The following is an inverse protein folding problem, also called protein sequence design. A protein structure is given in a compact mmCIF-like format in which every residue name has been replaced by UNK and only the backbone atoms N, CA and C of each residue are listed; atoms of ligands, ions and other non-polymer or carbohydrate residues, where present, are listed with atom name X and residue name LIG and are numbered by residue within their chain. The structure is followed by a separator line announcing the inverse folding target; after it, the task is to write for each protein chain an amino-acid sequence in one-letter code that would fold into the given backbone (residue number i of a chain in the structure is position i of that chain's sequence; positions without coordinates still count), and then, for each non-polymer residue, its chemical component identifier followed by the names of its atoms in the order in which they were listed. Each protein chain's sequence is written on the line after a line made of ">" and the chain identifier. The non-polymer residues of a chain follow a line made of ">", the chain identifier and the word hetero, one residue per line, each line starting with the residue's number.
data_IF_567607103025
#
_entry.id   IF_567607103025
#
_cell.length_a   1.000
_cell.length_b   1.000
_cell.length_c   1.000
_cell.angle_alpha   90.00
_cell.angle_beta   90.00
_cell.angle_gamma   90.00
#
_symmetry.space_group_name_H-M   'P 1'
#
loop_
_entity.id
_entity.type
_entity.pdbx_description
1 polymer ?
#
# COMPACT_ATOMS: atom_id res chain seq x y z
N UNK A 1 1.07 16.01 -8.59
CA UNK A 1 0.63 14.49 -8.38
C UNK A 1 -0.68 14.32 -7.81
N UNK A 2 -1.94 13.68 -8.36
CA UNK A 2 -2.69 14.16 -7.23
C UNK A 2 -4.09 12.51 -7.31
N UNK A 3 -3.48 11.66 -6.23
CA UNK A 3 -4.71 10.24 -5.90
C UNK A 3 -6.02 10.67 -6.96
N UNK A 4 -6.49 9.59 -7.78
CA UNK A 4 -7.98 9.21 -7.87
C UNK A 4 -9.19 8.95 -6.70
N UNK A 5 -8.60 8.89 -5.60
CA UNK A 5 -9.11 8.52 -4.40
C UNK A 5 -8.51 9.11 -3.19
N UNK A 6 -9.54 9.84 -2.23
CA UNK A 6 -9.28 10.14 -0.92
C UNK A 6 -9.03 9.20 -0.42
N UNK A 7 -7.82 8.97 0.56
CA UNK A 7 -6.87 8.02 1.17
C UNK A 7 -7.23 7.90 2.81
N UNK A 8 -7.81 9.50 3.49
CA UNK A 8 -8.39 9.61 4.63
C UNK A 8 -8.82 8.76 5.24
N UNK A 9 -9.61 8.26 4.95
CA UNK A 9 -10.59 6.98 5.25
C UNK A 9 -10.37 5.41 5.32
N UNK A 10 -9.39 5.32 4.03
CA UNK A 10 -8.82 3.70 3.64
C UNK A 10 -8.14 3.11 4.99
N UNK A 11 -9.20 1.78 5.15
CA UNK A 11 -8.60 0.93 5.99
C UNK A 11 -7.58 -0.19 5.58
N UNK A 12 -6.28 -0.17 6.08
CA UNK A 12 -5.06 -0.60 5.32
C UNK A 12 -5.02 -2.10 6.13
N UNK A 13 -4.74 -3.41 5.46
CA UNK A 13 -4.75 -4.84 5.94
C UNK A 13 -3.06 -5.36 6.29
N UNK A 14 -3.26 -5.84 6.83
CA UNK A 14 -1.34 -6.04 6.97
C UNK A 14 -0.51 -5.94 5.86
N UNK A 15 -0.42 -4.60 5.94
CA UNK A 15 0.83 -3.61 4.98
C UNK A 15 1.10 -2.06 5.88
N UNK A 16 1.62 -1.57 5.90
CA UNK A 16 1.70 -0.45 6.69
C UNK A 16 0.94 0.49 6.22
N UNK A 17 0.88 1.65 7.35
CA UNK A 17 -0.05 2.91 6.48
C UNK A 17 0.62 3.65 5.43
N UNK A 18 0.67 3.57 4.56
CA UNK A 18 1.23 4.38 3.49
C UNK A 18 0.78 5.70 2.96
N UNK A 19 -0.19 6.68 3.54
CA UNK A 19 -1.45 7.46 3.12
C UNK A 19 -0.44 8.47 3.42
N UNK A 20 0.60 8.77 4.18
CA UNK A 20 1.34 9.87 4.28
C UNK A 20 2.71 9.51 3.17
N UNK A 21 2.65 8.44 2.59
CA UNK A 21 4.01 8.95 1.89
C UNK A 21 3.75 9.56 0.58
N UNK A 22 5.13 10.34 0.17
CA UNK A 22 5.04 11.34 -0.91
C UNK A 22 4.51 10.37 -1.98
N UNK A 23 3.93 11.57 -3.26
CA UNK A 23 3.17 10.79 -4.35
C UNK A 23 4.64 11.21 -5.24
N UNK A 24 5.52 10.64 -5.41
CA UNK A 24 6.89 10.68 -6.35
C UNK A 24 6.89 9.95 -7.89
N UNK A 25 5.82 9.36 -7.95
CA UNK A 25 5.59 8.32 -9.30
C UNK A 25 3.98 8.50 -9.41
N UNK A 26 4.00 8.33 -10.64
CA UNK A 26 2.80 8.12 -12.00
C UNK A 26 2.61 7.15 -12.26
N UNK A 27 1.16 5.91 -12.08
CA UNK A 27 1.08 5.21 -12.80
C UNK A 27 0.60 5.87 -14.25
N UNK A 28 1.65 5.51 -15.34
CA UNK A 28 1.19 5.56 -16.75
C UNK A 28 0.47 4.56 -17.31
N UNK A 29 0.83 3.50 -17.35
CA UNK A 29 -0.10 1.73 -18.10
C UNK A 29 -0.33 0.85 -17.07
N UNK A 30 -1.76 0.59 -17.07
CA UNK A 30 -2.08 -0.87 -16.33
C UNK A 30 -3.05 -1.60 -17.67
N UNK A 31 -2.30 -2.57 -17.68
CA UNK A 31 -2.85 -3.48 -18.53
C UNK A 31 -3.29 -5.14 -17.69
N UNK A 32 -4.45 -5.30 -17.41
CA UNK A 32 -4.59 -6.72 -17.05
C UNK A 32 -5.72 -7.81 -17.82
N UNK A 33 -4.56 -8.11 -18.24
CA UNK A 33 -5.43 -9.46 -19.55
C UNK A 33 -4.63 -10.50 -19.16
N UNK A 34 -5.77 -11.77 -19.53
CA UNK A 34 -5.23 -12.96 -19.35
C UNK A 34 -3.76 -13.08 -19.61
N UNK A 35 -3.08 -13.69 -18.74
CA UNK A 35 -2.09 -14.51 -18.60
C UNK A 35 -1.07 -13.50 -18.06
N UNK A 36 -1.02 -12.07 -18.15
CA UNK A 36 -0.41 -11.03 -17.90
C UNK A 36 -0.87 -9.50 -17.57
N UNK A 37 -0.41 -9.32 -16.52
CA UNK A 37 -0.14 -8.21 -15.36
C UNK A 37 0.96 -7.08 -16.04
N UNK A 38 0.45 -5.93 -16.94
CA UNK A 38 1.48 -5.10 -17.30
C UNK A 38 1.50 -3.71 -16.60
N UNK A 39 2.74 -3.36 -16.16
CA UNK A 39 2.17 -1.89 -15.23
C UNK A 39 3.52 -0.80 -15.65
N UNK A 40 3.39 0.36 -15.61
CA UNK A 40 4.17 1.10 -16.01
C UNK A 40 4.26 2.49 -15.69
N UNK A 41 5.21 3.20 -14.58
CA UNK A 41 5.00 4.43 -13.66
C UNK A 41 6.57 5.04 -14.33
N UNK A 42 6.35 6.07 -13.95
CA UNK A 42 8.07 7.24 -13.79
C UNK A 42 9.09 7.20 -13.08
N UNK A 43 8.73 6.27 -11.90
CA UNK A 43 9.86 5.42 -11.32
C UNK A 43 10.65 4.17 -11.27
N UNK A 44 10.15 3.17 -12.49
CA UNK A 44 10.56 2.44 -12.76
C UNK A 44 12.42 2.05 -13.05
N UNK A 45 12.41 0.76 -11.91
CA UNK A 45 14.14 1.10 -12.31
C UNK A 45 14.96 2.14 -11.46
N UNK A 46 13.92 3.58 -10.77
CA UNK A 46 14.23 4.23 -10.18
C UNK A 46 14.67 4.15 -8.50
N UNK A 47 13.67 3.43 -7.84
CA UNK A 47 13.47 2.71 -6.47
C UNK A 47 14.71 2.08 -6.02
N UNK A 48 15.09 1.69 -5.36
CA UNK A 48 16.01 1.06 -4.36
C UNK A 48 15.54 -0.39 -4.10
N UNK A 49 16.36 -1.19 -4.76
CA UNK A 49 16.19 -3.00 -4.56
C UNK A 49 15.97 -3.05 -3.51
N UNK A 50 14.80 -3.91 -2.85
CA UNK A 50 15.02 -4.56 -1.41
C UNK A 50 15.29 -5.92 -1.91
N UNK A 51 16.59 -6.95 -1.01
CA UNK A 51 16.38 -8.48 -0.97
C UNK A 51 15.70 -8.88 -0.18
N UNK A 52 15.37 -10.04 -1.07
CA UNK A 52 13.94 -11.11 -0.28
C UNK A 52 14.18 -12.30 -0.56
N UNK A 53 14.59 -13.14 0.43
CA UNK A 53 14.65 -14.52 0.32
C UNK A 53 15.96 -14.78 -0.95
N UNK A 54 15.66 -14.97 -2.45
CA UNK A 54 16.86 -15.41 -3.05
C UNK A 54 16.79 -14.70 -4.26
N UNK A 55 15.62 -13.28 -4.40
CA UNK A 55 15.40 -12.29 -5.33
C UNK A 55 15.49 -10.94 -4.76
N UNK A 56 15.81 -10.23 -5.62
CA UNK A 56 15.49 -8.36 -5.05
C UNK A 56 13.94 -8.47 -5.59
N UNK A 57 13.56 -7.39 -4.85
CA UNK A 57 12.31 -6.78 -5.17
C UNK A 57 12.21 -4.99 -5.11
N UNK A 58 12.01 -3.82 -6.22
CA UNK A 58 11.93 -3.22 -6.65
C UNK A 58 10.29 -1.99 -5.61
N UNK A 59 9.43 -2.71 -6.06
CA UNK A 59 8.01 -2.16 -5.65
C UNK A 59 7.04 -2.93 -5.31
N UNK A 60 5.67 -2.98 -4.38
CA UNK A 60 4.87 -3.50 -4.09
C UNK A 60 3.51 -2.88 -4.91
N UNK A 61 2.79 -3.64 -5.55
CA UNK A 61 1.69 -3.37 -5.95
C UNK A 61 -0.06 -3.13 -4.64
N UNK A 62 -0.06 -2.41 -4.86
CA UNK A 62 -1.25 -2.18 -3.98
C UNK A 62 -2.78 -2.54 -4.30
N UNK A 63 -3.60 -2.94 -4.17
CA UNK A 63 -4.71 -3.12 -4.06
C UNK A 63 -5.67 -2.09 -3.46
N UNK A 64 -7.01 -1.30 -3.66
CA UNK A 64 -8.05 -0.68 -3.04
C UNK A 64 -9.61 -1.53 -3.99
N UNK A 65 -10.16 -2.00 -2.85
CA UNK A 65 -11.49 -2.18 -3.14
C UNK A 65 -12.59 -1.67 -2.52
N UNK A 66 -13.67 -1.71 -2.66
CA UNK A 66 -15.15 -1.15 -1.57
C UNK A 66 -16.04 -2.31 -1.33
N UNK A 67 -15.83 -2.43 0.14
CA UNK A 67 -16.45 -3.36 0.53
C UNK A 67 -17.37 -2.32 1.40
N UNK A 68 -18.82 -2.99 1.62
CA UNK A 68 -19.83 -2.28 2.56
C UNK A 68 -19.33 -0.46 2.45
N UNK A 69 -19.02 -0.13 1.37
CA UNK A 69 -19.59 1.14 1.31
C UNK A 69 -17.98 1.69 1.82
N UNK A 70 -16.71 0.95 2.28
CA UNK A 70 -15.47 1.56 2.70
C UNK A 70 -14.44 1.17 1.72
N UNK A 71 -13.34 2.13 1.67
CA UNK A 71 -12.45 1.26 0.85
C UNK A 71 -11.26 0.71 2.00
N UNK A 72 -10.87 -0.63 1.39
CA UNK A 72 -10.21 -1.01 2.39
C UNK A 72 -8.75 -1.41 1.33
N UNK A 73 -7.35 -1.75 1.68
CA UNK A 73 -6.32 -1.40 0.80
C UNK A 73 -5.45 -2.67 1.81
N UNK A 74 -4.28 -3.30 0.75
CA UNK A 74 -3.19 -3.81 1.38
C UNK A 74 -2.28 -3.86 -0.02
N UNK A 75 -0.95 -4.43 0.22
CA UNK A 75 0.18 -4.50 -0.58
C UNK A 75 -0.07 -5.80 -0.79
N UNK A 76 -0.87 -6.31 -2.30
CA UNK A 76 -1.14 -7.50 -3.39
C UNK A 76 -0.21 -8.15 -3.60
N UNK A 77 0.89 -7.14 -4.79
CA UNK A 77 1.83 -8.29 -5.47
C UNK A 77 3.06 -7.39 -5.58
N UNK A 78 4.45 -8.38 -5.03
CA UNK A 78 5.61 -8.27 -5.30
C UNK A 78 6.47 -7.71 -6.67
N UNK A 79 6.89 -6.38 -6.93
CA UNK A 79 7.16 -6.33 -8.28
C UNK A 79 8.96 -6.15 -8.62
N UNK A 80 9.27 -7.53 -9.13
CA UNK A 80 10.87 -7.27 -9.65
C UNK A 80 11.44 -6.10 -9.85
N UNK A 81 12.88 -5.70 -9.76
CA UNK A 81 13.35 -4.78 -10.86
C UNK A 81 13.44 -5.28 -12.11
N UNK A 82 13.06 -4.11 -13.35
CA UNK A 82 12.54 -4.52 -14.46
C UNK A 82 11.12 -5.51 -14.87
N UNK A 83 10.96 -6.00 -14.13
CA UNK A 83 9.67 -6.50 -14.13
C UNK A 83 8.38 -5.68 -14.63
N UNK A 84 8.12 -5.32 -15.87
CA UNK A 84 7.34 -4.18 -16.56
C UNK A 84 5.85 -5.49 -16.66
N UNK A 85 6.31 -6.78 -17.16
CA UNK A 85 5.34 -7.74 -17.28
C UNK A 85 5.39 -8.98 -16.32
N UNK A 86 4.25 -9.50 -15.39
CA UNK A 86 4.21 -10.25 -14.61
C UNK A 86 3.20 -11.36 -14.95
N UNK A 87 3.58 -12.20 -15.23
CA UNK A 87 2.86 -13.61 -15.36
C UNK A 87 1.14 -13.74 -14.32
N UNK A 88 0.62 -13.96 -14.81
CA UNK A 88 -1.09 -13.83 -13.87
C UNK A 88 -1.37 -15.08 -14.46
N UNK A 89 -2.85 -15.81 -13.88
CA UNK A 89 -3.32 -16.95 -14.86
C UNK A 89 -4.36 -15.98 -15.66
N UNK A 90 -5.15 -17.00 -16.60
CA UNK A 90 -6.04 -16.45 -17.18
C UNK A 90 -6.78 -15.49 -17.05
N UNK A 91 -7.57 -16.06 -15.83
CA UNK A 91 -9.14 -15.55 -15.17
C UNK A 91 -8.62 -14.56 -14.33
N UNK A 92 -8.82 -13.20 -15.08
CA UNK A 92 -8.67 -12.26 -14.71
C UNK A 92 -9.42 -11.59 -13.70
N UNK A 93 -10.86 -11.66 -13.62
CA UNK A 93 -11.95 -11.62 -12.82
C UNK A 93 -11.59 -12.12 -11.19
N UNK A 94 -10.28 -13.24 -10.91
CA UNK A 94 -9.91 -13.48 -9.89
C UNK A 94 -8.85 -13.50 -9.44
N UNK A 95 -7.99 -12.55 -9.95
CA UNK A 95 -6.61 -12.01 -9.68
C UNK A 95 -6.25 -11.48 -8.36
N UNK A 96 -7.82 -10.58 -7.67
CA UNK A 96 -7.95 -10.35 -6.26
C UNK A 96 -7.99 -10.98 -5.37
N UNK A 97 -8.39 -11.88 -5.72
CA UNK A 97 -8.99 -13.31 -4.84
C UNK A 97 -7.82 -14.12 -4.80
N UNK A 98 -7.24 -14.28 -5.52
CA UNK A 98 -5.78 -15.43 -5.94
C UNK A 98 -4.87 -14.40 -4.74
N UNK A 99 -4.39 -13.47 -4.84
CA UNK A 99 -3.59 -12.33 -4.44
C UNK A 99 -3.81 -11.90 -3.20
N UNK A 100 -5.15 -12.16 -2.79
CA UNK A 100 -5.58 -12.00 -1.43
C UNK A 100 -6.39 -13.23 -0.88
N UNK A 101 -5.88 -14.37 -0.20
CA UNK A 101 -6.09 -16.11 -0.50
C UNK A 101 -6.68 -16.43 1.11
N UNK A 102 -5.68 -15.45 1.77
CA UNK A 102 -5.81 -15.95 3.41
C UNK A 102 -6.47 -14.33 4.39
N UNK A 103 -7.53 -14.94 4.81
CA UNK A 103 -8.46 -14.35 5.72
C UNK A 103 -7.97 -13.62 6.62
N UNK A 104 -7.05 -14.60 7.23
CA UNK A 104 -6.21 -14.08 8.55
C UNK A 104 -5.25 -12.89 8.56
N UNK A 105 -5.30 -12.91 7.21
CA UNK A 105 -3.68 -11.63 6.25
C UNK A 105 -4.62 -10.78 6.12
N UNK A 106 -5.88 -10.67 5.59
CA UNK A 106 -6.37 -9.73 4.11
C UNK A 106 -8.13 -9.47 5.07
N UNK A 107 -7.96 -9.87 5.52
CA UNK A 107 -9.75 -9.81 6.61
C UNK A 107 -10.56 -9.66 5.69
N UNK A 108 -11.28 -8.78 5.42
CA UNK A 108 -12.70 -9.08 4.52
C UNK A 108 -12.51 -8.56 3.30
N UNK A 109 -10.97 -8.17 2.54
CA UNK A 109 -10.49 -7.92 1.66
C UNK A 109 -10.27 -9.46 0.87
N UNK A 110 -9.94 -10.53 1.76
CA UNK A 110 -9.62 -12.26 1.24
C UNK A 110 -10.69 -12.85 0.50
N UNK A 111 -10.26 -13.51 -0.32
CA UNK A 111 -11.05 -14.06 -1.46
C UNK A 111 -12.09 -13.19 -1.90
N UNK A 112 -11.99 -11.78 -2.33
CA UNK A 112 -12.77 -10.86 -2.72
C UNK A 112 -12.87 -10.83 -4.26
N UNK A 113 -13.73 -11.16 -4.84
CA UNK A 113 -13.63 -11.02 -6.55
C UNK A 113 -14.72 -9.92 -6.99
N UNK A 114 -13.66 -8.80 -7.45
CA UNK A 114 -14.53 -7.88 -7.95
C UNK A 114 -15.86 -7.94 -9.04
N UNK A 115 -16.71 -7.20 -9.02
CA UNK A 115 -17.44 -7.30 -10.24
C UNK A 115 -17.28 -6.78 -11.66
N UNK A 116 -17.25 -7.28 -12.91
CA UNK A 116 -17.08 -6.25 -13.98
C UNK A 116 -17.86 -4.80 -13.28
N UNK A 117 -16.68 -4.21 -14.31
CA UNK A 117 -17.35 -2.21 -14.56
C UNK A 117 -17.14 -1.84 -12.73
N UNK A 118 -16.98 -2.68 -11.77
CA UNK A 118 -16.53 -2.46 -9.98
C UNK A 118 -15.46 -1.33 -10.01
N UNK A 119 -15.43 -0.38 -9.80
CA UNK A 119 -14.12 0.66 -9.58
C UNK A 119 -12.97 -0.24 -8.33
N UNK A 120 -12.11 -0.03 -8.77
CA UNK A 120 -10.73 -1.05 -8.44
C UNK A 120 -9.52 0.12 -8.36
N UNK A 121 -8.78 0.23 -7.20
CA UNK A 121 -7.90 1.30 -6.79
C UNK A 121 -6.63 0.92 -7.44
N UNK A 122 -5.57 1.03 -7.64
CA UNK A 122 -4.01 0.92 -8.41
C UNK A 122 -3.11 1.41 -7.40
N UNK A 123 -2.26 1.30 -7.03
CA UNK A 123 -1.04 2.18 -6.92
C UNK A 123 0.21 1.29 -6.40
N UNK A 124 1.58 1.58 -6.76
CA UNK A 124 2.34 0.96 -6.29
C UNK A 124 3.60 1.77 -4.80
N UNK A 125 4.07 1.10 -4.05
CA UNK A 125 5.27 1.40 -3.02
C UNK A 125 6.48 1.15 -3.57
N UNK A 126 7.79 2.01 -3.39
CA UNK A 126 8.96 1.50 -3.09
C UNK A 126 9.10 0.40 -1.97
N UNK A 127 9.64 -0.83 -2.88
CA UNK A 127 9.53 -2.23 -1.40
C UNK A 127 8.84 -3.10 -1.55
N UNK A 128 9.18 -3.40 -0.40
CA UNK A 128 8.25 -4.57 -0.02
C UNK A 128 6.87 -4.39 1.26
N UNK A 129 5.87 -4.22 0.76
CA UNK A 129 4.78 -4.02 1.58
C UNK A 129 3.98 -5.55 1.39
N UNK A 130 3.75 -6.01 0.53
CA UNK A 130 2.94 -7.47 1.32
C UNK A 130 3.56 -8.10 2.10
N UNK A 131 2.48 -8.04 2.96
CA UNK A 131 2.60 -8.58 4.56
C UNK A 131 4.39 -8.33 5.15
N UNK A 132 4.55 -6.87 5.24
CA UNK A 132 5.71 -6.35 5.51
C UNK A 132 5.69 -4.97 5.59
N UNK A 133 7.10 -4.47 6.11
CA UNK A 133 7.45 -3.05 5.79
C UNK A 133 8.83 -2.64 5.57
N UNK A 134 9.56 -3.33 4.61
CA UNK A 134 10.37 -3.11 3.68
C UNK A 134 10.71 -2.07 2.88
N UNK A 135 11.66 -1.01 3.66
CA UNK A 135 11.92 -0.30 2.17
C UNK A 135 12.98 0.96 2.85
N UNK A 136 13.82 1.19 1.53
CA UNK A 136 15.17 2.03 1.57
C UNK A 136 14.86 3.59 1.57
N UNK A 137 13.38 3.82 0.97
CA UNK A 137 12.72 5.13 0.69
C UNK A 137 11.19 4.95 0.53
N UNK A 138 10.69 5.73 1.54
CA UNK A 138 9.16 6.09 2.01
C UNK A 138 8.41 6.77 0.85
N UNK A 139 8.14 5.84 -0.11
CA UNK A 139 7.66 6.48 -1.86
C UNK A 139 6.73 6.07 -2.23
N UNK A 140 5.39 6.38 -3.12
CA UNK A 140 4.39 5.91 -3.59
C UNK A 140 3.77 6.57 -4.74
N UNK A 141 3.40 5.97 -5.65
CA UNK A 141 2.77 6.48 -6.65
C UNK A 141 1.38 6.87 -6.77
N UNK A 142 1.21 7.45 -7.63
CA UNK A 142 -0.75 7.89 -7.27
C UNK A 142 -1.33 6.97 -6.95
N UNK A 143 -2.60 6.65 -7.08
CA UNK A 143 -3.78 6.05 -6.81
C UNK A 143 -4.72 6.16 -8.20
N UNK A 144 -4.86 5.10 -8.83
CA UNK A 144 -5.42 5.62 -10.55
C UNK A 144 -6.59 4.15 -9.88
N UNK A 145 -7.88 4.79 -9.95
CA UNK A 145 -9.24 3.95 -10.35
C UNK A 145 -9.60 2.96 -11.75
N UNK A 146 -9.62 1.97 -11.50
CA UNK A 146 -10.24 1.67 -13.04
C UNK A 146 -11.22 0.54 -13.14
N UNK A 147 -12.23 0.64 -13.91
CA UNK A 147 -13.36 -0.40 -14.05
C UNK A 147 -12.75 -1.73 -14.15
N UNK A 148 -12.98 -2.35 -12.84
CA UNK A 148 -12.35 -3.91 -13.11
C UNK A 148 -13.00 -4.97 -14.24
N UNK A 149 -12.30 -5.18 -14.97
CA UNK A 149 -12.95 -6.15 -16.40
C UNK A 149 -13.04 -7.19 -15.91
N UNK A 150 -13.98 -8.10 -16.91
CA UNK A 150 -14.30 -9.66 -17.17
C UNK A 150 -12.97 -10.45 -17.02
N UNK A 151 -13.42 -11.61 -17.55
CA UNK A 151 -12.10 -12.31 -18.15
C UNK A 151 -11.46 -11.99 -19.49
N UNK A 152 -11.84 -10.96 -20.09
CA UNK A 152 -11.28 -10.74 -21.70
C UNK A 152 -10.38 -9.77 -21.19
N UNK A 153 -10.02 -9.34 -20.06
CA UNK A 153 -9.07 -8.21 -19.15
C UNK A 153 -9.39 -6.55 -20.14
N UNK A 154 -8.58 -5.57 -19.86
CA UNK A 154 -8.84 -4.43 -20.20
C UNK A 154 -7.13 -3.70 -20.16
N UNK A 155 -7.03 -2.36 -21.25
CA UNK A 155 -5.86 -1.79 -21.00
C UNK A 155 -6.40 -0.11 -20.31
N UNK A 156 -5.48 0.65 -19.40
CA UNK A 156 -5.75 1.80 -19.49
C UNK A 156 -4.50 2.17 -19.42
N UNK A 157 -4.70 3.51 -19.42
CA UNK A 157 -5.97 4.63 -19.68
C UNK A 157 -6.82 4.31 -20.13
N UNK A 158 -8.06 4.54 -20.20
CA UNK A 158 -8.72 5.94 -19.28
C UNK A 158 -8.45 5.64 -17.76
N UNK A 159 -7.84 6.08 -16.79
CA UNK A 159 -8.69 6.33 -15.20
C UNK A 159 -9.46 6.86 -14.60
N UNK A 160 -10.02 6.10 -14.06
CA UNK A 160 -11.06 7.08 -13.25
C UNK A 160 -10.89 7.73 -12.26
N UNK A 161 -11.36 8.77 -11.84
CA UNK A 161 -11.02 9.86 -10.85
C UNK A 161 -12.41 9.86 -9.44
N UNK A 162 -12.93 9.59 -8.71
CA UNK A 162 -13.87 10.00 -7.65
C UNK A 162 -13.74 11.92 -6.97
N UNK A 163 -11.83 11.87 -7.08
CA UNK A 163 -11.77 13.21 -6.95
C UNK A 163 -12.58 14.03 -8.08
N UNK A 164 -13.23 15.00 -7.23
CA UNK A 164 -13.57 16.70 -8.28
C UNK A 164 -12.11 16.57 -9.41
N UNK A 165 -12.21 17.25 -10.62
CA UNK A 165 -11.13 18.25 -11.13
C UNK A 165 -11.03 19.13 -10.12
N UNK A 166 -9.25 18.80 -10.16
CA UNK A 166 -8.26 19.99 -9.21
C UNK A 166 -9.39 21.51 -10.18
N UNK A 167 -9.83 22.54 -9.41
CA UNK A 167 -9.83 23.26 -9.86
C UNK A 167 -8.64 24.21 -10.22
N UNK A 168 -8.50 25.19 -11.45
CA UNK A 168 -7.00 25.59 -11.66
C UNK A 168 -6.82 26.76 -10.13
N UNK A 169 -5.32 26.36 -9.96
CA UNK A 169 -5.42 27.42 -8.84
C UNK A 169 -5.32 28.85 -9.23
N UNK A 170 -6.21 29.04 -8.64
CA UNK A 170 -6.67 30.73 -8.68
C UNK A 170 -5.19 31.20 -9.21
N UNK A 171 -4.88 31.89 -10.16
CA UNK A 171 -3.44 32.58 -10.81
C UNK A 171 -3.21 33.82 -9.44
N UNK A 172 -2.30 33.65 -8.95
CA UNK A 172 -1.49 34.50 -7.90
C UNK A 172 -1.78 35.47 -8.18
N UNK A 173 -2.56 36.67 -7.87
CA UNK A 173 -2.65 37.93 -8.29
C UNK A 173 -1.24 37.94 -8.78
N UNK A 174 -0.20 39.03 -9.51
CA UNK A 174 1.40 39.48 -9.74
C UNK A 174 1.48 39.85 -8.18
N UNK A 175 2.31 39.55 -8.30
CA UNK A 175 3.07 39.92 -6.84
C UNK A 175 3.00 42.09 -7.12
N UNK A 176 2.02 42.24 -5.88
CA UNK A 176 2.41 43.59 -5.27
C UNK A 176 3.17 44.30 -5.21
N UNK A 177 4.06 45.29 -6.09
CA UNK A 177 5.04 45.97 -5.78
C UNK A 177 5.52 46.14 -4.67
N UNK A 178 6.90 45.79 -4.14
CA UNK A 178 7.31 46.10 -3.19
C UNK A 178 7.17 47.42 -2.31
N UNK A 179 6.88 47.82 -0.94
CA UNK A 179 6.70 49.16 -0.54
C UNK A 179 8.36 49.63 -0.48
N UNK A 180 8.45 50.94 -0.87
CA UNK A 180 9.78 51.45 -1.02
C UNK A 180 10.18 51.89 0.91
N UNK A 181 11.53 51.46 1.17
CA UNK A 181 11.69 51.54 2.51
C UNK A 181 11.90 53.30 3.21
N UNK A 182 11.01 52.86 4.26
CA UNK A 182 11.24 54.07 5.51
C UNK A 182 11.74 53.33 6.64
N UNK A 183 13.20 54.31 7.15
CA UNK A 183 13.54 53.38 8.05
C UNK A 183 13.82 53.80 9.74
N UNK A 184 14.70 52.75 10.05
CA UNK A 184 14.64 52.33 11.36
C UNK A 184 13.75 53.32 12.73
N UNK A 185 13.23 52.56 13.61
CA UNK A 185 13.94 52.14 15.57
C UNK A 185 13.83 51.25 16.04
N UNK A 186 14.65 50.72 16.88
CA UNK A 186 14.57 49.88 17.85
C UNK A 186 15.01 50.85 18.95
N UNK A 187 15.32 50.10 20.37
CA UNK A 187 14.09 49.05 21.06
C UNK A 187 14.10 49.40 22.69
N UNK A 188 12.94 48.32 22.63
CA UNK A 188 13.30 47.64 24.30
C UNK A 188 12.39 46.74 25.01
N UNK A 189 12.65 45.66 25.73
CA UNK A 189 11.94 44.89 26.44
C UNK A 189 11.33 44.71 27.14
N UNK A 190 10.80 43.48 27.41
CA UNK A 190 9.94 42.54 28.02
C UNK A 190 9.48 40.89 28.07
N UNK A 191 9.30 40.81 29.04
CA UNK A 191 10.32 39.11 29.87
C UNK A 191 9.28 38.10 29.72
N UNK A 192 9.58 36.86 29.61
CA UNK A 192 9.28 35.78 29.99
C UNK A 192 7.98 34.53 30.27
N UNK A 193 7.81 33.39 29.65
CA UNK A 193 7.05 32.35 30.10
C UNK A 193 7.69 31.30 29.63
N UNK A 194 7.61 30.21 30.93
CA UNK A 194 8.14 28.73 30.30
C UNK A 194 7.25 27.84 30.14
N UNK A 195 7.36 26.82 29.63
CA UNK A 195 6.80 25.27 30.29
C UNK A 195 6.30 24.59 28.60
N UNK A 196 6.51 23.43 28.30
CA UNK A 196 7.10 22.26 28.95
C UNK A 196 6.67 21.18 27.61
N UNK A 197 7.62 20.53 27.31
CA UNK A 197 7.64 19.45 26.66
C UNK A 197 7.64 18.18 27.50
N UNK A 198 6.64 17.61 27.07
CA UNK A 198 6.52 16.40 28.02
C UNK A 198 5.17 15.44 27.35
N UNK A 199 5.31 14.89 26.21
CA UNK A 199 4.65 13.51 25.51
C UNK A 199 5.53 13.02 24.77
N UNK A 200 6.42 12.39 25.36
CA UNK A 200 7.17 11.19 24.38
C UNK A 200 7.10 9.56 25.08
N UNK A 201 7.05 9.61 26.19
CA UNK A 201 7.18 8.36 26.93
C UNK A 201 5.73 7.06 26.64
N UNK A 202 4.83 7.54 26.51
CA UNK A 202 3.36 7.08 26.59
C UNK A 202 3.60 5.96 24.76
N UNK A 203 3.90 6.75 23.90
CA UNK A 203 3.72 5.88 22.58
C UNK A 203 4.60 4.96 22.17
N UNK A 204 5.84 4.68 22.94
CA UNK A 204 6.82 3.58 23.03
C UNK A 204 6.31 2.60 24.11
N UNK A 205 5.50 2.26 24.71
CA UNK A 205 5.08 1.84 25.87
C UNK A 205 3.83 1.00 25.07
N UNK A 206 3.31 1.84 24.00
CA UNK A 206 2.36 1.02 23.60
C UNK A 206 2.75 -0.14 22.37
N UNK A 207 3.74 0.33 21.53
CA UNK A 207 4.15 -0.06 20.61
C UNK A 207 5.25 -2.07 20.85
N UNK A 208 5.93 -1.63 22.22
CA UNK A 208 6.72 -2.96 22.97
C UNK A 208 5.41 -3.64 23.40
N UNK A 209 4.39 -3.80 23.97
CA UNK A 209 3.34 -4.61 24.34
C UNK A 209 2.59 -4.92 23.10
N UNK A 210 2.87 -4.63 22.07
CA UNK A 210 2.08 -5.33 20.90
C UNK A 210 3.20 -6.12 20.31
N UNK A 211 4.37 -5.49 19.90
CA UNK A 211 5.30 -6.37 19.67
C UNK A 211 5.34 -7.97 20.41
N UNK A 212 5.76 -7.50 22.10
CA UNK A 212 5.18 -8.73 22.41
C UNK A 212 4.30 -10.00 21.75
N UNK A 213 2.83 -8.97 22.18
CA UNK A 213 1.76 -9.59 21.91
C UNK A 213 1.65 -10.58 20.30
N UNK A 214 2.39 -9.70 19.22
CA UNK A 214 3.08 -10.70 17.92
C UNK A 214 3.69 -11.68 17.86
N UNK A 215 4.67 -11.44 18.97
CA UNK A 215 5.87 -12.77 19.10
C UNK A 215 4.69 -13.46 19.68
N UNK A 216 4.26 -13.51 20.59
CA UNK A 216 3.93 -14.81 20.96
C UNK A 216 2.72 -15.44 20.62
N UNK A 217 1.89 -14.44 19.60
CA UNK A 217 1.19 -15.32 18.86
C UNK A 217 1.75 -15.93 17.66
N UNK A 218 2.72 -15.51 17.23
CA UNK A 218 3.84 -16.35 16.20
C UNK A 218 4.49 -17.60 16.91
N UNK A 219 4.74 -17.54 18.14
CA UNK A 219 5.23 -18.90 18.24
C UNK A 219 3.79 -20.14 19.40
N UNK A 220 2.88 -19.45 19.37
CA UNK A 220 2.02 -20.42 19.33
C UNK A 220 1.48 -20.89 18.01
N UNK A 221 1.45 -20.13 16.77
CA UNK A 221 1.30 -20.93 16.16
C UNK A 221 2.04 -21.70 15.54
N UNK A 222 3.59 -21.41 15.53
CA UNK A 222 4.54 -22.51 15.37
C UNK A 222 4.27 -23.95 16.41
N UNK A 223 4.33 -24.01 17.33
CA UNK A 223 3.54 -24.55 17.99
C UNK A 223 2.83 -25.42 17.97
N UNK A 224 1.49 -24.99 17.22
CA UNK A 224 0.13 -25.71 16.35
C UNK A 224 0.56 -26.84 15.05
N UNK A 225 1.14 -25.64 14.52
CA UNK A 225 1.88 -26.38 13.28
C UNK A 225 2.46 -27.76 13.18
N UNK A 226 3.99 -27.52 14.47
CA UNK A 226 4.68 -28.87 14.63
C UNK A 226 3.78 -29.79 15.45
N UNK A 227 2.56 -29.74 16.04
CA UNK A 227 1.71 -30.73 16.89
C UNK A 227 1.01 -31.21 15.61
N UNK A 228 0.71 -30.32 14.76
CA UNK A 228 -0.22 -31.13 13.48
C UNK A 228 0.46 -31.96 12.48
N UNK A 229 1.48 -31.27 12.23
CA UNK A 229 2.98 -32.19 11.36
C UNK A 229 2.91 -33.78 12.34
N UNK A 230 2.97 -33.85 13.52
CA UNK A 230 3.29 -34.66 14.60
C UNK A 230 2.24 -35.78 13.96
N UNK A 231 0.75 -35.41 14.18
CA UNK A 231 -0.67 -36.11 14.03
C UNK A 231 -0.26 -36.84 12.67
N UNK A 232 -0.26 -35.89 11.90
CA UNK A 232 -0.07 -36.44 10.39
C UNK A 232 0.88 -37.48 10.17
N UNK A 233 1.85 -37.63 10.80
CA UNK A 233 2.76 -38.30 10.59
C UNK A 233 2.87 -39.80 11.94
N UNK A 234 1.79 -39.61 12.55
CA UNK A 234 1.44 -40.64 13.60
C UNK A 234 0.08 -41.75 12.68
N UNK A 235 -0.56 -40.85 11.99
CA UNK A 235 -1.97 -40.80 11.04
C UNK A 235 -0.90 -41.99 10.13
N UNK A 236 -0.01 -41.56 9.59
CA UNK A 236 0.79 -42.10 8.32
C UNK A 236 1.38 -43.20 8.78
N UNK A 237 2.14 -43.31 9.58
CA UNK A 237 2.67 -44.69 10.48
C UNK A 237 1.72 -45.85 10.60
N UNK A 238 0.68 -45.06 11.15
CA UNK A 238 -1.20 -46.05 11.35
C UNK A 238 -1.08 -47.14 9.83
N UNK A 239 -1.36 -45.93 8.82
CA UNK A 239 -1.64 -46.81 7.37
C UNK A 239 -1.02 -47.58 6.43
N UNK A 240 0.76 -47.46 6.75
CA UNK A 240 1.83 -47.81 6.35
C UNK A 240 1.84 -49.17 7.13
N UNK A 241 1.35 -49.36 8.32
CA UNK A 241 1.94 -50.65 9.36
C UNK A 241 0.68 -51.80 9.59
N UNK A 242 0.24 -51.49 8.03
CA UNK A 242 -1.00 -52.54 8.21
C UNK A 242 -1.03 -53.36 6.49
#
# INVERSE_FOLDING_TARGET
>A
MSDALDLANVQFHSSPDVRSWPVTSEITELRLRPGTLHLRHTREVEWPDVPYETTTQESTLWVFVQIDGRWHATGAERIRPNQFDKPEPDRVSQWIKEWLYNPQIWGPMANYVPAPGELVGFMLTAGIQRVGDASIVKERSNVVLVQYPDDRGADYPPFASLQPPRQPEPVAPPPSEPPSPVAAAAPAAGAAARTSDTANAGAVFVVLAKLESIHDAIVKQADQQHKDAEALLDLLKHFVGR
#
